data_IF_022755061269
#
_entry.id   IF_022755061269
#
_cell.length_a   1.000
_cell.length_b   1.000
_cell.length_c   1.000
_cell.angle_alpha   90.00
_cell.angle_beta   90.00
_cell.angle_gamma   90.00
#
_symmetry.space_group_name_H-M   'P 1'
#
loop_
_entity.id
_entity.type
_entity.pdbx_description
1 polymer ?
#
# COMPACT_ATOMS: atom_id res chain seq x y z
N UNK A 1 55.13 -12.10 27.26
CA UNK A 1 55.03 -11.55 25.67
C UNK A 1 54.44 -12.96 25.15
N UNK A 2 53.05 -13.64 25.24
CA UNK A 2 52.92 -14.56 24.11
C UNK A 2 51.56 -13.96 23.65
N UNK A 3 51.60 -14.39 22.04
CA UNK A 3 50.31 -13.92 21.27
C UNK A 3 49.52 -15.02 21.00
N UNK A 4 48.16 -14.59 21.04
CA UNK A 4 47.32 -15.20 20.34
C UNK A 4 47.13 -15.52 18.99
N UNK A 5 46.69 -16.78 18.37
CA UNK A 5 46.80 -17.23 17.14
C UNK A 5 45.39 -16.02 16.88
N UNK A 6 45.37 -15.19 15.73
CA UNK A 6 44.55 -14.48 14.93
C UNK A 6 43.70 -15.71 14.12
N UNK A 7 41.91 -16.12 14.73
CA UNK A 7 41.07 -16.24 13.43
C UNK A 7 41.12 -15.55 12.26
N UNK A 8 41.46 -15.68 10.87
CA UNK A 8 41.34 -15.43 9.69
C UNK A 8 39.84 -15.49 9.09
N UNK A 9 39.34 -14.57 9.08
CA UNK A 9 37.50 -14.50 8.66
C UNK A 9 38.16 -14.54 6.61
N UNK A 10 37.21 -15.68 6.31
CA UNK A 10 37.08 -15.70 5.04
C UNK A 10 36.47 -14.45 4.25
N UNK A 11 36.71 -14.09 3.12
CA UNK A 11 36.75 -12.87 2.36
C UNK A 11 35.25 -13.22 1.64
N UNK A 12 34.22 -11.76 1.84
CA UNK A 12 32.83 -12.18 1.75
C UNK A 12 32.72 -12.15 -0.14
N UNK A 13 33.46 -11.72 -0.74
CA UNK A 13 33.46 -11.29 -2.23
C UNK A 13 34.07 -12.56 -3.28
N UNK A 14 33.89 -13.73 -2.81
CA UNK A 14 33.98 -14.68 -3.18
C UNK A 14 33.43 -16.21 -3.50
N UNK A 15 32.33 -15.89 -3.57
CA UNK A 15 30.89 -16.78 -3.92
C UNK A 15 30.59 -16.92 -5.61
N UNK A 16 30.69 -17.84 -5.68
CA UNK A 16 30.62 -17.86 -7.30
C UNK A 16 29.19 -18.07 -7.80
N UNK A 17 28.65 -16.87 -7.88
CA UNK A 17 26.75 -16.67 -8.53
C UNK A 17 26.68 -17.01 -9.92
N UNK A 18 27.82 -17.12 -10.38
CA UNK A 18 27.23 -16.89 -12.04
C UNK A 18 26.36 -18.03 -12.47
N UNK A 19 26.26 -19.30 -11.90
CA UNK A 19 25.20 -19.99 -12.05
C UNK A 19 23.28 -19.95 -11.47
N UNK A 20 23.23 -19.42 -11.10
CA UNK A 20 22.02 -19.23 -10.79
C UNK A 20 21.00 -17.89 -11.00
N UNK A 21 22.19 -17.28 -12.27
CA UNK A 21 21.31 -16.24 -13.03
C UNK A 21 20.66 -16.37 -14.28
N UNK A 22 21.21 -17.47 -14.44
CA UNK A 22 20.96 -18.03 -15.96
C UNK A 22 19.55 -18.53 -16.18
N UNK A 23 19.14 -19.07 -15.41
CA UNK A 23 18.07 -19.96 -15.51
C UNK A 23 16.69 -19.30 -14.92
N UNK A 24 16.56 -18.36 -14.84
CA UNK A 24 15.56 -17.45 -14.82
C UNK A 24 15.19 -16.28 -15.97
N UNK A 25 16.61 -16.58 -16.90
CA UNK A 25 16.47 -15.74 -17.92
C UNK A 25 15.56 -16.41 -19.12
N UNK A 26 16.17 -17.91 -19.18
CA UNK A 26 15.17 -19.54 -20.08
C UNK A 26 13.94 -19.63 -19.63
N UNK A 27 13.46 -19.15 -18.74
CA UNK A 27 11.99 -19.30 -18.70
C UNK A 27 10.96 -18.40 -18.93
N UNK A 28 11.42 -17.18 -19.29
CA UNK A 28 10.47 -16.30 -19.37
C UNK A 28 10.43 -15.86 -20.76
N UNK A 29 11.44 -16.29 -21.52
CA UNK A 29 11.49 -16.43 -23.17
C UNK A 29 10.22 -17.45 -23.47
N UNK A 30 9.94 -18.44 -22.89
CA UNK A 30 9.57 -19.42 -23.39
C UNK A 30 7.87 -18.90 -23.23
N UNK A 31 7.69 -17.84 -22.23
CA UNK A 31 6.25 -17.49 -22.95
C UNK A 31 5.94 -16.80 -23.46
N UNK A 32 7.02 -16.53 -24.75
CA UNK A 32 6.99 -15.54 -26.17
C UNK A 32 6.89 -16.48 -27.28
N UNK A 33 6.56 -17.66 -26.75
CA UNK A 33 6.44 -18.72 -28.17
C UNK A 33 5.32 -20.02 -27.93
N UNK A 34 4.61 -19.68 -26.95
CA UNK A 34 3.40 -20.73 -26.59
C UNK A 34 2.14 -20.17 -27.12
N UNK A 35 1.91 -18.97 -27.55
CA UNK A 35 0.37 -18.51 -28.50
C UNK A 35 0.39 -18.60 -29.99
N UNK A 36 1.13 -19.52 -30.75
CA UNK A 36 1.05 -20.14 -31.68
C UNK A 36 1.39 -21.60 -31.46
N UNK A 37 0.26 -22.51 -31.67
CA UNK A 37 -0.38 -23.66 -32.84
C UNK A 37 -1.07 -24.75 -31.47
N UNK A 38 -2.62 -24.82 -32.23
CA UNK A 38 -2.80 -25.88 -32.99
C UNK A 38 -2.90 -27.11 -31.95
N UNK A 39 -4.18 -27.64 -31.36
CA UNK A 39 -5.11 -28.72 -31.80
C UNK A 39 -4.43 -30.18 -31.29
N UNK A 40 -4.80 -31.34 -30.76
CA UNK A 40 -5.13 -32.55 -30.63
C UNK A 40 -4.79 -33.49 -29.64
N UNK A 41 -5.76 -34.43 -29.62
CA UNK A 41 -4.82 -35.68 -29.03
C UNK A 41 -5.28 -36.37 -27.64
N UNK A 42 -6.80 -36.62 -27.23
CA UNK A 42 -6.80 -37.44 -25.83
C UNK A 42 -6.50 -39.31 -26.61
N UNK A 43 -6.01 -39.69 -25.58
CA UNK A 43 -5.82 -40.92 -25.64
C UNK A 43 -5.92 -41.42 -24.13
N UNK A 44 -6.86 -42.43 -23.50
CA UNK A 44 -7.18 -43.10 -22.73
C UNK A 44 -6.04 -44.00 -22.28
N UNK A 45 -5.76 -44.59 -21.38
CA UNK A 45 -5.41 -45.62 -20.51
C UNK A 45 -5.58 -45.75 -18.81
N UNK A 46 -6.15 -46.96 -18.70
CA UNK A 46 -6.45 -47.60 -17.82
C UNK A 46 -5.80 -48.49 -16.78
N UNK A 47 -5.74 -48.22 -15.51
CA UNK A 47 -5.32 -49.81 -14.54
C UNK A 47 -5.27 -48.51 -12.81
N UNK A 48 -5.78 -48.98 -12.33
CA UNK A 48 -6.74 -50.64 -11.72
C UNK A 48 -7.39 -50.46 -10.48
N UNK A 49 -7.98 -50.67 -9.74
CA UNK A 49 -8.96 -50.76 -8.25
C UNK A 49 -8.67 -52.11 -8.07
N UNK A 50 -7.81 -52.52 -6.69
CA UNK A 50 -8.18 -53.59 -6.03
C UNK A 50 -8.75 -52.96 -4.63
N UNK A 51 -9.44 -53.29 -4.37
CA UNK A 51 -9.97 -52.83 -2.79
C UNK A 51 -9.39 -54.29 -1.47
N UNK A 52 -9.57 -53.97 -0.38
CA UNK A 52 -9.49 -55.58 0.62
C UNK A 52 -9.61 -54.49 1.67
N UNK A 53 -11.02 -55.15 2.63
CA UNK A 53 -11.44 -54.24 3.72
C UNK A 53 -10.72 -54.67 5.15
N UNK A 54 -10.74 -54.35 6.21
CA UNK A 54 -10.26 -54.25 7.45
C UNK A 54 -10.35 -56.11 7.99
N UNK A 55 -9.87 -56.24 8.88
CA UNK A 55 -10.11 -56.46 10.19
C UNK A 55 -9.70 -56.40 11.90
N UNK A 56 -9.99 -56.06 12.97
CA UNK A 56 -9.22 -55.56 14.03
C UNK A 56 -9.03 -56.42 14.80
N UNK A 57 -8.09 -57.60 15.49
CA UNK A 57 -8.25 -58.47 16.41
C UNK A 57 -7.36 -58.28 17.31
N UNK A 58 -7.61 -57.68 18.65
CA UNK A 58 -7.18 -57.29 20.03
C UNK A 58 -6.57 -58.80 20.22
N UNK A 59 -5.38 -59.14 20.70
CA UNK A 59 -4.97 -59.93 21.62
C UNK A 59 -3.78 -59.76 22.72
N UNK A 60 -4.19 -59.59 23.90
CA UNK A 60 -3.35 -59.42 24.82
C UNK A 60 -3.01 -60.43 25.75
N UNK A 61 -1.46 -60.82 25.50
CA UNK A 61 -0.79 -61.89 26.70
C UNK A 61 0.83 -61.64 26.68
N UNK A 62 0.64 -61.19 27.87
CA UNK A 62 1.84 -60.69 29.18
C UNK A 62 2.50 -62.27 29.47
N UNK A 63 3.43 -62.00 30.23
CA UNK A 63 4.71 -63.01 30.91
C UNK A 63 5.94 -63.32 29.59
N UNK A 64 7.23 -63.28 30.06
CA UNK A 64 7.54 -63.14 31.30
C UNK A 64 9.10 -63.02 31.05
N UNK A 65 10.74 -62.44 31.82
CA UNK A 65 11.32 -62.93 31.91
C UNK A 65 12.54 -63.44 31.24
N UNK A 66 14.21 -62.29 30.83
CA UNK A 66 15.46 -62.52 31.10
C UNK A 66 16.14 -63.79 30.38
N UNK A 67 17.15 -62.31 29.62
CA UNK A 67 18.01 -63.40 28.94
C UNK A 67 18.83 -62.54 28.23
N UNK A 68 20.39 -62.29 28.79
CA UNK A 68 21.58 -62.03 28.32
C UNK A 68 21.78 -60.94 27.48
N UNK A 69 22.48 -59.59 27.55
CA UNK A 69 22.67 -58.64 26.67
C UNK A 69 24.53 -58.78 26.10
N UNK A 70 24.36 -59.50 24.81
CA UNK A 70 25.68 -59.37 24.26
C UNK A 70 25.59 -59.73 22.53
N UNK A 71 24.75 -58.74 22.34
CA UNK A 71 24.78 -58.61 20.26
C UNK A 71 24.10 -57.78 20.00
N UNK A 72 24.45 -56.38 20.47
CA UNK A 72 24.58 -54.63 19.95
C UNK A 72 25.02 -53.88 19.85
N UNK A 73 26.70 -54.80 19.48
CA UNK A 73 27.95 -53.92 18.79
C UNK A 73 27.97 -54.35 17.76
N UNK A 74 27.50 -54.94 16.89
CA UNK A 74 28.12 -54.96 15.39
C UNK A 74 27.43 -54.95 14.32
N UNK A 75 26.22 -53.79 14.99
CA UNK A 75 24.70 -53.11 13.77
C UNK A 75 25.12 -51.43 14.11
N UNK A 76 25.81 -51.16 14.23
CA UNK A 76 26.04 -49.52 14.64
C UNK A 76 27.22 -48.96 13.61
N UNK A 77 26.98 -49.50 12.72
CA UNK A 77 27.84 -49.20 11.10
C UNK A 77 27.14 -48.99 10.00
N UNK A 78 25.62 -48.99 9.74
CA UNK A 78 24.34 -48.97 8.77
C UNK A 78 23.64 -47.89 9.14
N UNK A 79 24.05 -47.37 10.10
CA UNK A 79 22.68 -46.11 10.17
C UNK A 79 23.49 -44.83 9.56
N UNK A 80 23.21 -44.66 7.99
CA UNK A 80 23.44 -43.57 7.74
C UNK A 80 23.42 -42.31 8.85
N UNK A 81 24.31 -41.35 8.93
CA UNK A 81 23.49 -40.15 9.25
C UNK A 81 22.74 -39.12 8.94
N UNK A 82 21.71 -39.53 9.24
CA UNK A 82 20.30 -39.07 8.26
C UNK A 82 20.76 -37.70 9.37
N UNK A 83 21.16 -36.96 8.42
CA UNK A 83 21.96 -35.62 9.42
C UNK A 83 20.06 -34.47 9.16
N UNK A 84 19.72 -34.32 9.85
CA UNK A 84 18.28 -33.50 10.46
C UNK A 84 18.27 -32.81 9.42
N UNK A 85 17.35 -32.50 8.57
CA UNK A 85 17.12 -31.83 7.51
C UNK A 85 17.49 -30.44 7.96
N UNK A 86 18.39 -29.79 7.52
CA UNK A 86 18.72 -28.47 7.81
C UNK A 86 17.93 -27.33 7.18
N UNK A 87 17.71 -26.07 7.67
CA UNK A 87 17.10 -25.37 6.87
C UNK A 87 17.16 -24.39 5.44
N UNK A 88 18.62 -24.85 5.31
CA UNK A 88 19.37 -24.88 3.99
C UNK A 88 18.96 -25.84 2.79
N UNK A 89 18.98 -27.16 3.57
CA UNK A 89 18.89 -28.21 2.74
C UNK A 89 17.58 -28.37 2.09
N UNK A 90 16.39 -28.29 2.97
CA UNK A 90 15.03 -27.79 2.18
C UNK A 90 14.39 -26.78 1.93
N UNK A 91 15.09 -25.32 1.89
CA UNK A 91 15.04 -24.29 0.84
C UNK A 91 15.53 -25.49 -0.59
N UNK A 92 16.50 -25.45 -0.51
CA UNK A 92 17.14 -26.19 -1.71
C UNK A 92 16.22 -27.45 -2.72
N UNK A 93 15.95 -28.40 -1.40
CA UNK A 93 14.75 -29.37 -1.77
C UNK A 93 13.21 -29.00 -2.79
N UNK A 94 13.10 -27.88 -1.87
CA UNK A 94 12.07 -26.42 -2.24
C UNK A 94 12.11 -25.94 -3.64
N UNK A 95 13.47 -25.34 -3.80
CA UNK A 95 14.17 -25.06 -5.05
C UNK A 95 13.98 -25.86 -5.94
N UNK A 96 14.29 -27.05 -5.70
CA UNK A 96 14.34 -28.34 -7.24
C UNK A 96 12.62 -28.86 -7.26
N UNK A 97 11.79 -29.01 -5.92
CA UNK A 97 10.09 -28.99 -6.63
C UNK A 97 10.40 -28.15 -7.37
N UNK A 98 10.31 -26.56 -6.82
CA UNK A 98 10.04 -24.96 -8.05
C UNK A 98 10.47 -25.58 -9.56
N UNK A 99 11.59 -25.83 -9.44
CA UNK A 99 11.93 -26.02 -11.06
C UNK A 99 10.89 -27.28 -11.72
N UNK A 100 10.94 -28.45 -10.93
CA UNK A 100 9.91 -29.55 -11.41
C UNK A 100 8.33 -28.74 -11.58
N UNK A 101 7.86 -27.77 -11.59
CA UNK A 101 6.85 -26.65 -11.55
C UNK A 101 5.85 -27.44 -10.03
N UNK A 102 6.84 -28.11 -9.45
CA UNK A 102 5.84 -28.76 -8.15
C UNK A 102 5.36 -27.74 -7.07
N UNK A 103 4.95 -26.89 -7.17
CA UNK A 103 4.27 -25.61 -6.53
C UNK A 103 4.04 -26.02 -4.95
N UNK A 104 3.22 -26.62 -4.74
CA UNK A 104 2.34 -27.15 -3.64
C UNK A 104 3.99 -27.87 -2.91
N UNK A 105 4.39 -28.72 -3.43
CA UNK A 105 5.80 -29.46 -2.51
C UNK A 105 6.48 -28.65 -2.41
N UNK A 106 6.79 -27.42 -3.49
CA UNK A 106 8.13 -26.43 -2.99
C UNK A 106 7.30 -25.22 -2.11
N UNK A 107 6.34 -24.69 -1.74
CA UNK A 107 5.63 -24.56 -0.72
C UNK A 107 5.53 -24.94 1.08
N UNK A 108 5.60 -26.40 0.94
CA UNK A 108 6.09 -27.41 2.16
C UNK A 108 7.18 -27.17 1.99
N UNK A 109 8.21 -27.39 1.43
CA UNK A 109 9.96 -27.62 1.77
C UNK A 109 10.51 -26.18 2.46
N UNK A 110 9.50 -25.19 1.69
CA UNK A 110 10.06 -23.79 2.11
C UNK A 110 9.65 -23.31 3.51
N UNK A 111 8.24 -24.57 3.81
CA UNK A 111 7.59 -23.96 5.08
C UNK A 111 8.29 -25.00 6.28
N UNK A 112 8.93 -25.85 5.58
CA UNK A 112 9.71 -26.13 6.98
C UNK A 112 10.79 -25.64 7.11
N UNK A 113 11.87 -25.19 5.94
CA UNK A 113 12.95 -24.30 6.19
C UNK A 113 12.21 -23.38 7.03
N UNK A 114 11.64 -22.77 6.55
CA UNK A 114 11.31 -21.42 7.72
C UNK A 114 11.29 -21.97 9.13
N UNK A 115 10.32 -22.25 9.50
CA UNK A 115 9.81 -23.21 10.62
C UNK A 115 11.55 -23.25 11.22
N UNK A 116 12.55 -24.09 10.46
CA UNK A 116 13.79 -24.60 10.91
C UNK A 116 15.00 -23.04 11.23
N UNK A 117 14.45 -22.14 10.07
CA UNK A 117 15.23 -20.78 10.62
C UNK A 117 14.32 -20.10 9.86
N UNK A 118 13.46 -18.94 9.77
CA UNK A 118 13.32 -18.09 9.29
C UNK A 118 14.21 -16.84 8.42
N UNK A 119 14.44 -16.91 6.98
CA UNK A 119 15.18 -16.06 6.03
C UNK A 119 14.52 -15.19 5.21
N UNK A 120 14.92 -14.22 4.80
CA UNK A 120 14.09 -13.35 3.61
C UNK A 120 14.25 -14.09 2.62
N UNK A 121 15.18 -14.68 2.09
CA UNK A 121 15.40 -16.02 0.43
C UNK A 121 14.03 -16.83 0.63
N UNK A 122 13.86 -17.68 2.23
CA UNK A 122 13.08 -18.76 2.31
C UNK A 122 11.63 -18.30 2.13
N UNK A 123 10.81 -17.09 2.63
CA UNK A 123 10.01 -16.39 3.12
C UNK A 123 9.73 -16.05 1.49
N UNK A 124 11.04 -15.15 0.38
CA UNK A 124 10.48 -14.70 -1.44
C UNK A 124 10.28 -15.69 -2.09
N UNK A 125 10.87 -17.02 -1.61
CA UNK A 125 10.66 -18.28 -2.30
C UNK A 125 9.69 -19.37 -2.41
N UNK A 126 9.18 -18.72 -1.22
CA UNK A 126 7.80 -19.40 -0.92
C UNK A 126 6.48 -18.32 -1.52
N UNK A 127 6.76 -16.76 -1.38
CA UNK A 127 6.12 -15.93 -2.20
C UNK A 127 6.10 -16.11 -3.80
N UNK A 128 6.85 -16.38 -4.39
CA UNK A 128 6.88 -17.19 -5.83
C UNK A 128 6.52 -18.37 -5.94
N UNK A 129 6.48 -19.29 -5.18
CA UNK A 129 5.58 -20.57 -5.23
C UNK A 129 4.34 -20.16 -5.30
N UNK A 130 3.70 -19.00 -4.07
CA UNK A 130 2.61 -18.75 -4.25
C UNK A 130 1.84 -17.93 -5.42
N UNK A 131 2.49 -17.16 -5.98
CA UNK A 131 2.06 -16.51 -6.93
C UNK A 131 2.06 -17.41 -8.43
N UNK A 132 2.59 -18.45 -8.26
CA UNK A 132 2.50 -19.46 -8.94
C UNK A 132 1.29 -20.26 -9.04
N UNK A 133 0.53 -20.95 -7.87
CA UNK A 133 -0.44 -20.80 -7.81
C UNK A 133 -1.79 -19.90 -7.20
N UNK A 134 -1.73 -18.68 -7.21
CA UNK A 134 -2.12 -17.78 -7.58
C UNK A 134 -2.75 -17.60 -5.81
N UNK A 135 -1.97 -18.28 -5.14
CA UNK A 135 -2.26 -17.32 -3.92
C UNK A 135 -1.76 -15.65 -3.65
N UNK A 136 -2.44 -14.96 -3.98
CA UNK A 136 -1.92 -13.59 -4.06
C UNK A 136 -1.93 -12.89 -2.41
N UNK A 137 -2.90 -13.24 -1.53
CA UNK A 137 -2.27 -12.59 -0.12
C UNK A 137 -1.52 -13.66 0.47
N UNK A 138 -1.28 -14.63 0.54
CA UNK A 138 0.01 -15.44 1.28
C UNK A 138 1.09 -14.91 0.73
N UNK A 139 1.11 -14.41 -0.87
CA UNK A 139 2.37 -14.03 -1.55
C UNK A 139 3.12 -12.77 -0.76
N UNK A 140 1.66 -12.05 -0.84
CA UNK A 140 2.19 -10.28 -0.06
C UNK A 140 2.61 -10.67 1.05
N UNK A 141 1.67 -11.48 1.94
CA UNK A 141 2.38 -11.69 3.40
C UNK A 141 3.77 -12.02 3.42
N UNK A 142 4.12 -13.37 2.38
CA UNK A 142 5.53 -13.70 2.62
C UNK A 142 6.71 -12.53 2.15
N UNK A 143 6.19 -11.79 1.32
CA UNK A 143 7.07 -11.05 0.68
C UNK A 143 7.39 -9.74 1.67
N UNK A 144 6.16 -9.33 2.52
CA UNK A 144 6.39 -8.51 3.61
C UNK A 144 6.70 -8.74 5.10
N UNK A 145 6.99 -10.43 5.08
CA UNK A 145 7.38 -10.73 6.05
C UNK A 145 9.22 -10.89 5.87
N UNK A 146 9.23 -11.15 4.52
CA UNK A 146 10.99 -10.85 3.64
C UNK A 146 11.62 -9.57 3.76
N UNK A 147 10.61 -8.48 3.99
CA UNK A 147 10.73 -7.36 3.63
C UNK A 147 11.36 -6.86 5.21
N UNK A 148 10.55 -7.30 6.36
CA UNK A 148 10.95 -7.12 7.75
C UNK A 148 12.08 -8.02 8.20
N UNK A 149 13.14 -8.87 7.35
CA UNK A 149 14.04 -9.38 7.62
C UNK A 149 15.84 -8.75 6.77
N UNK A 150 15.01 -8.00 5.50
CA UNK A 150 15.81 -7.65 4.85
C UNK A 150 15.13 -6.45 3.70
N UNK A 151 15.05 -5.16 4.14
CA UNK A 151 14.73 -3.67 3.49
C UNK A 151 14.81 -3.66 2.25
N UNK A 152 16.02 -4.22 1.86
CA UNK A 152 16.98 -4.09 0.30
C UNK A 152 16.36 -5.14 -0.90
N UNK A 153 15.62 -6.23 -0.14
CA UNK A 153 15.29 -7.66 -1.16
C UNK A 153 14.51 -7.04 -2.21
N UNK A 154 15.46 -6.82 -3.20
CA UNK A 154 14.42 -6.77 -4.70
C UNK A 154 13.43 -7.44 -5.08
N UNK A 155 13.89 -8.76 -4.98
CA UNK A 155 12.87 -9.89 -5.21
C UNK A 155 11.78 -9.86 -4.34
N UNK A 156 11.94 -9.56 -3.41
CA UNK A 156 10.55 -9.11 -2.57
C UNK A 156 9.49 -8.32 -2.99
N UNK A 157 10.40 -6.99 -3.21
CA UNK A 157 9.60 -5.77 -3.60
C UNK A 157 9.22 -6.01 -4.82
N UNK A 158 9.94 -6.46 -6.04
CA UNK A 158 8.72 -7.54 -7.29
C UNK A 158 8.26 -8.26 -7.23
N UNK A 159 8.05 -9.50 -6.63
CA UNK A 159 7.26 -9.95 -5.82
C UNK A 159 5.85 -10.01 -5.50
N UNK A 160 5.72 -8.64 -4.26
CA UNK A 160 5.39 -8.32 -3.66
C UNK A 160 3.87 -6.97 -4.52
N UNK A 161 5.13 -6.08 -5.31
CA UNK A 161 4.10 -5.56 -6.27
C UNK A 161 3.53 -6.26 -7.31
N UNK A 162 4.00 -7.63 -7.90
CA UNK A 162 3.26 -8.54 -8.69
C UNK A 162 1.96 -9.38 -7.74
N UNK A 163 2.10 -9.59 -6.54
CA UNK A 163 0.68 -9.86 -5.94
C UNK A 163 -0.21 -8.94 -5.79
N UNK A 164 0.05 -7.97 -5.56
CA UNK A 164 -0.44 -6.54 -5.12
C UNK A 164 -1.43 -6.37 -6.31
N UNK A 165 -0.87 -6.17 -7.82
CA UNK A 165 -1.23 -6.27 -8.88
C UNK A 165 -2.48 -6.77 -9.14
N UNK A 166 -1.97 -8.13 -8.96
CA UNK A 166 -2.97 -9.17 -9.14
C UNK A 166 -4.48 -9.01 -8.39
N UNK A 167 -4.23 -8.41 -6.96
CA UNK A 167 -5.17 -8.19 -5.57
C UNK A 167 -5.92 -6.77 -5.76
N UNK A 168 -5.28 -6.38 -7.13
CA UNK A 168 -5.77 -4.59 -7.51
C UNK A 168 -6.09 -4.13 -6.67
N UNK A 169 -5.13 -3.98 -5.21
CA UNK A 169 -3.94 -3.05 -4.45
C UNK A 169 -3.32 -2.13 -5.58
N UNK A 170 -3.62 -1.39 -6.28
CA UNK A 170 -2.01 -0.63 -7.56
C UNK A 170 -1.56 0.10 -7.03
N UNK A 171 -2.00 1.29 -6.34
CA UNK A 171 -0.90 2.08 -5.20
C UNK A 171 -0.15 1.16 -5.03
N UNK A 172 -0.53 0.24 -3.82
CA UNK A 172 1.25 -0.34 -3.05
C UNK A 172 2.21 -1.20 -3.90
N UNK A 173 1.29 -1.58 -5.34
CA UNK A 173 1.98 -1.75 -6.00
C UNK A 173 3.28 -1.43 -7.15
N UNK A 174 2.60 0.15 -7.59
CA UNK A 174 3.31 1.11 -8.15
C UNK A 174 4.40 1.47 -6.88
N UNK A 175 4.00 1.75 -5.59
CA UNK A 175 5.14 2.05 -4.82
C UNK A 175 6.36 1.21 -4.32
N UNK A 176 6.05 -0.77 -4.46
CA UNK A 176 7.14 -1.21 -4.53
C UNK A 176 7.81 -1.64 -5.39
N UNK A 177 6.77 -1.24 -7.13
CA UNK A 177 7.63 -1.28 -8.73
C UNK A 177 8.40 0.25 -8.96
N UNK A 178 8.30 1.01 -8.15
CA UNK A 178 9.39 2.02 -7.78
C UNK A 178 10.33 1.80 -6.80
N UNK A 179 10.18 1.34 -5.63
CA UNK A 179 11.05 1.25 -4.59
C UNK A 179 12.06 -0.18 -5.23
N UNK A 180 11.83 -1.20 -5.62
CA UNK A 180 12.68 -1.68 -6.31
C UNK A 180 13.38 -1.25 -7.97
N UNK A 181 12.76 -0.54 -8.76
CA UNK A 181 13.95 -0.10 -9.67
C UNK A 181 14.70 1.26 -9.13
N UNK A 182 13.94 2.03 -7.93
CA UNK A 182 15.17 2.89 -7.07
C UNK A 182 16.78 1.91 -7.05
N UNK A 183 16.56 0.58 -6.40
CA UNK A 183 17.40 -0.19 -6.29
C UNK A 183 18.29 -0.45 -7.01
N UNK A 184 17.59 -0.86 -8.41
CA UNK A 184 18.25 -1.49 -9.77
C UNK A 184 17.86 -0.65 -10.92
N UNK A 185 18.61 0.27 -10.96
CA UNK A 185 17.76 1.48 -12.07
C UNK A 185 18.72 0.62 -13.51
N UNK A 186 19.25 -0.38 -13.74
CA UNK A 186 19.60 -0.98 -14.75
C UNK A 186 18.84 -2.04 -15.51
N UNK A 187 17.99 -2.47 -14.14
CA UNK A 187 17.43 -3.98 -14.38
C UNK A 187 15.86 -3.70 -15.79
N UNK A 188 16.21 -4.09 -16.70
CA UNK A 188 14.83 -4.07 -17.48
C UNK A 188 13.86 -4.82 -17.19
N UNK A 189 13.53 -5.50 -16.30
CA UNK A 189 12.04 -6.08 -16.43
C UNK A 189 11.80 -5.25 -14.80
N UNK A 190 12.66 -4.78 -13.95
CA UNK A 190 11.73 -3.45 -13.46
C UNK A 190 11.38 -2.73 -13.59
N UNK A 191 12.04 -1.84 -14.89
CA UNK A 191 11.30 -0.45 -15.91
C UNK A 191 10.30 -1.22 -16.09
N UNK A 192 10.26 -2.52 -17.08
CA UNK A 192 8.80 -2.90 -17.84
C UNK A 192 7.73 -3.01 -16.34
N UNK A 193 8.08 -3.26 -14.90
CA UNK A 193 7.05 -3.96 -14.19
C UNK A 193 6.64 -2.78 -13.67
N UNK A 194 7.85 -1.44 -13.30
CA UNK A 194 7.24 -0.18 -13.21
C UNK A 194 6.61 0.14 -13.98
N UNK A 195 6.89 0.54 -15.30
CA UNK A 195 5.56 1.15 -16.32
C UNK A 195 4.67 0.46 -16.62
N UNK A 196 4.48 -0.70 -16.45
CA UNK A 196 3.14 -1.62 -16.13
C UNK A 196 2.01 -1.05 -14.97
N UNK A 197 3.17 -1.15 -13.70
CA UNK A 197 2.36 -1.05 -12.44
C UNK A 197 1.46 0.54 -12.48
N UNK A 198 2.71 1.63 -12.50
CA UNK A 198 2.01 3.27 -13.41
C UNK A 198 1.15 3.42 -14.09
N UNK A 199 1.05 2.16 -15.02
CA UNK A 199 -0.14 2.82 -15.78
C UNK A 199 -1.56 2.04 -15.61
N UNK A 200 -1.42 1.32 -14.39
CA UNK A 200 -2.76 0.77 -14.26
C UNK A 200 -2.85 1.46 -13.47
N UNK A 201 -2.39 2.08 -12.42
CA UNK A 201 -2.62 3.02 -11.26
C UNK A 201 -3.22 4.26 -11.79
N UNK A 202 -2.40 4.97 -13.01
CA UNK A 202 -3.40 6.09 -13.34
C UNK A 202 -4.02 6.04 -14.40
N UNK A 203 -4.88 4.49 -15.37
CA UNK A 203 -5.90 4.09 -15.31
C UNK A 203 -6.96 4.09 -14.90
N UNK A 204 -7.11 3.59 -12.86
CA UNK A 204 -7.52 3.51 -12.20
C UNK A 204 -7.86 5.14 -11.77
N UNK A 205 -7.02 6.22 -11.06
CA UNK A 205 -7.59 7.06 -10.75
C UNK A 205 -8.20 8.29 -12.32
N UNK A 206 -7.68 7.60 -13.57
CA UNK A 206 -8.44 8.23 -14.34
C UNK A 206 -9.72 7.80 -14.58
N UNK A 207 -9.84 6.62 -14.28
CA UNK A 207 -11.32 5.99 -14.16
C UNK A 207 -12.77 6.29 -13.22
N UNK A 208 -11.59 6.72 -12.20
CA UNK A 208 -12.21 7.59 -10.54
C UNK A 208 -12.43 8.61 -10.96
N UNK A 209 -11.44 8.88 -11.19
CA UNK A 209 -12.35 11.01 -11.68
C UNK A 209 -12.75 11.28 -12.65
N UNK A 210 -12.92 10.77 -13.56
CA UNK A 210 -13.99 10.13 -14.80
C UNK A 210 -15.68 10.31 -14.16
N UNK A 211 -15.58 8.81 -13.19
CA UNK A 211 -16.86 8.25 -12.56
C UNK A 211 -17.69 9.51 -11.52
N UNK A 212 -16.40 10.73 -10.84
CA UNK A 212 -17.16 11.25 -10.25
C UNK A 212 -17.57 12.60 -10.98
N UNK A 213 -17.17 13.26 -12.34
CA UNK A 213 -17.32 13.75 -12.98
C UNK A 213 -18.15 13.47 -13.50
N UNK A 214 -19.12 12.05 -13.79
CA UNK A 214 -20.23 11.93 -14.61
C UNK A 214 -21.31 11.77 -13.31
N UNK A 215 -20.88 11.68 -12.28
CA UNK A 215 -21.69 12.03 -11.17
C UNK A 215 -22.20 12.98 -10.33
N UNK A 216 -21.47 13.54 -10.61
CA UNK A 216 -21.46 15.49 -10.45
C UNK A 216 -21.86 15.91 -11.84
N UNK A 217 -22.55 15.64 -13.03
CA UNK A 217 -23.24 15.84 -14.35
C UNK A 217 -24.44 15.62 -14.12
N UNK A 218 -24.87 14.04 -13.27
CA UNK A 218 -26.50 13.94 -13.30
C UNK A 218 -26.79 14.58 -12.35
N UNK A 219 -26.15 14.91 -11.32
CA UNK A 219 -26.49 15.43 -10.24
C UNK A 219 -26.63 16.47 -10.42
N UNK A 220 -26.00 17.42 -10.68
CA UNK A 220 -26.71 18.87 -11.50
C UNK A 220 -27.36 19.30 -12.42
N UNK A 221 -27.82 17.91 -13.63
CA UNK A 221 -29.35 17.99 -14.35
C UNK A 221 -30.59 17.54 -13.29
N UNK A 222 -30.38 16.24 -12.53
CA UNK A 222 -31.24 16.51 -11.74
C UNK A 222 -31.94 17.54 -10.86
N UNK A 223 -30.91 18.41 -10.06
CA UNK A 223 -31.00 19.76 -9.33
C UNK A 223 -32.01 20.66 -10.27
N UNK A 224 -31.38 20.91 -11.63
CA UNK A 224 -32.13 21.45 -12.76
C UNK A 224 -33.39 20.96 -13.31
N UNK A 225 -33.86 20.08 -13.31
CA UNK A 225 -35.25 18.95 -13.84
C UNK A 225 -36.25 19.39 -12.15
N UNK A 226 -35.53 19.73 -11.33
CA UNK A 226 -36.27 19.61 -9.93
C UNK A 226 -36.58 21.39 -9.96
N UNK A 227 -35.71 22.18 -9.99
CA UNK A 227 -35.78 23.47 -10.01
C UNK A 227 -37.19 23.83 -11.55
N UNK A 228 -36.86 23.25 -12.57
CA UNK A 228 -37.76 23.96 -13.00
C UNK A 228 -39.49 23.26 -13.29
N UNK A 229 -39.51 22.27 -12.22
CA UNK A 229 -40.58 21.76 -11.93
C UNK A 229 -41.36 22.49 -10.76
N UNK A 230 -40.18 22.81 -9.76
CA UNK A 230 -40.79 24.49 -9.02
C UNK A 230 -41.49 25.29 -9.78
N UNK A 231 -40.89 25.93 -10.79
CA UNK A 231 -41.36 26.93 -11.78
C UNK A 231 -42.73 27.06 -12.53
N UNK A 232 -42.24 24.90 -12.71
CA UNK A 232 -43.95 25.27 -13.50
C UNK A 232 -44.95 24.96 -12.50
N UNK A 233 -45.06 24.61 -11.17
CA UNK A 233 -45.71 24.64 -10.54
C UNK A 233 -46.30 26.42 -10.07
N UNK A 234 -44.79 26.91 -9.93
CA UNK A 234 -45.59 28.65 -9.38
C UNK A 234 -46.29 29.18 -10.38
N UNK A 235 -46.11 28.69 -12.14
CA UNK A 235 -46.76 28.98 -13.22
C UNK A 235 -48.29 29.06 -12.98
N UNK A 236 -48.37 27.50 -12.57
CA UNK A 236 -49.79 26.94 -12.99
C UNK A 236 -50.36 27.67 -11.82
N UNK A 237 -50.10 27.84 -10.61
CA UNK A 237 -50.67 28.84 -9.24
C UNK A 237 -50.97 30.21 -9.54
N UNK A 238 -50.28 30.61 -10.33
CA UNK A 238 -50.57 32.33 -11.19
C UNK A 238 -51.20 32.07 -12.78
N UNK A 239 -51.62 31.07 -12.50
CA UNK A 239 -52.87 31.00 -13.96
C UNK A 239 -53.97 30.57 -13.95
N UNK A 240 -54.14 30.44 -12.62
CA UNK A 240 -55.46 29.82 -12.46
C UNK A 240 -56.11 31.74 -11.84
N UNK A 241 -55.63 32.59 -11.73
CA UNK A 241 -56.25 34.43 -11.72
C UNK A 241 -56.19 35.26 -12.98
N UNK A 242 -56.32 34.43 -14.08
CA UNK A 242 -56.48 35.24 -15.37
C UNK A 242 -56.80 34.31 -16.58
N UNK A 243 -58.06 34.31 -16.91
CA UNK A 243 -58.32 34.25 -18.76
C UNK A 243 -59.87 33.72 -18.02
N UNK A 244 -60.72 35.33 -18.01
CA UNK A 244 -61.73 35.30 -18.91
C UNK A 244 -61.49 36.36 -20.12
N UNK A 245 -62.00 36.10 -21.13
CA UNK A 245 -62.03 37.63 -22.17
C UNK A 245 -60.79 36.44 -23.40
N UNK A 246 -61.85 35.69 -24.95
CA UNK A 246 -61.80 35.41 -26.00
C UNK A 246 -60.37 35.63 -26.66
N UNK A 247 -60.97 34.86 -27.52
CA UNK A 247 -60.21 34.76 -29.11
C UNK A 247 -59.46 34.71 -30.37
N UNK A 248 -60.01 33.36 -30.43
CA UNK A 248 -59.56 33.32 -32.23
C UNK A 248 -58.42 32.56 -32.72
N UNK A 249 -58.33 32.14 -33.39
CA UNK A 249 -57.60 31.63 -34.70
C UNK A 249 -56.12 30.92 -35.09
N UNK A 250 -56.15 29.67 -35.20
CA UNK A 250 -55.56 28.86 -36.32
C UNK A 250 -54.03 29.13 -36.50
N UNK A 251 -53.53 28.00 -36.70
CA UNK A 251 -52.22 27.70 -37.45
C UNK A 251 -51.48 26.77 -37.41
N UNK A 252 -51.55 25.50 -38.75
CA UNK A 252 -51.25 24.33 -38.40
C UNK A 252 -49.34 24.30 -38.97
N UNK A 253 -49.37 22.69 -38.79
CA UNK A 253 -48.25 22.27 -39.78
C UNK A 253 -46.97 21.84 -39.81
N UNK A 254 -46.83 20.42 -39.97
CA UNK A 254 -45.69 19.57 -40.24
C UNK A 254 -44.56 19.94 -40.03
N UNK A 255 -43.57 19.04 -39.71
CA UNK A 255 -42.24 18.07 -40.25
C UNK A 255 -41.09 18.48 -41.38
N UNK A 256 -39.84 17.89 -40.98
CA UNK A 256 -39.09 17.14 -41.43
C UNK A 256 -37.79 18.03 -42.23
N UNK A 257 -36.65 17.36 -41.36
CA UNK A 257 -35.32 16.28 -42.26
C UNK A 257 -34.15 17.21 -42.06
N UNK A 258 -32.93 16.85 -42.32
CA UNK A 258 -31.94 16.94 -42.72
C UNK A 258 -30.77 16.96 -42.14
N UNK A 259 -29.57 15.83 -42.16
CA UNK A 259 -28.68 15.30 -42.15
C UNK A 259 -27.43 16.60 -42.23
N UNK A 260 -26.03 16.55 -41.93
CA UNK A 260 -25.12 17.18 -42.56
C UNK A 260 -23.59 16.57 -41.55
N UNK A 261 -23.47 16.21 -41.77
CA UNK A 261 -21.87 15.74 -41.81
C UNK A 261 -20.67 16.92 -41.40
N UNK A 262 -20.25 18.00 -40.99
CA UNK A 262 -18.76 18.61 -41.11
C UNK A 262 -17.71 18.49 -40.54
N UNK A 263 -16.91 17.96 -40.65
CA UNK A 263 -15.61 18.05 -40.59
C UNK A 263 -14.56 19.18 -39.71
N UNK A 264 -14.41 18.85 -37.83
CA UNK A 264 -13.72 19.35 -37.14
C UNK A 264 -12.40 19.64 -37.37
N UNK A 265 -11.85 20.89 -37.45
CA UNK A 265 -10.28 21.46 -37.66
C UNK A 265 -9.86 21.45 -36.22
N UNK A 266 -8.28 21.25 -36.40
CA UNK A 266 -7.42 21.13 -35.43
C UNK A 266 -7.34 22.27 -34.15
N UNK A 267 -7.70 23.68 -34.68
CA UNK A 267 -7.62 24.99 -33.93
C UNK A 267 -8.24 24.53 -32.73
N UNK A 268 -9.47 24.21 -32.90
CA UNK A 268 -10.28 24.34 -31.99
C UNK A 268 -10.01 23.25 -30.33
N UNK A 269 -9.15 22.33 -31.17
CA UNK A 269 -8.76 21.03 -29.79
C UNK A 269 -8.06 21.84 -28.57
N UNK A 270 -7.15 22.77 -29.92
CA UNK A 270 -6.35 23.23 -28.65
C UNK A 270 -6.56 24.32 -27.81
N UNK A 271 -7.50 25.56 -27.95
CA UNK A 271 -8.52 26.22 -27.68
C UNK A 271 -8.99 25.42 -26.39
N UNK A 272 -10.01 24.66 -26.79
CA UNK A 272 -10.40 23.45 -25.53
C UNK A 272 -9.85 23.20 -24.65
N UNK A 273 -8.64 22.60 -24.72
CA UNK A 273 -7.55 22.09 -23.94
C UNK A 273 -7.12 23.40 -23.07
N UNK A 274 -6.94 24.51 -23.73
CA UNK A 274 -6.40 25.65 -22.77
C UNK A 274 -7.66 26.03 -21.65
N UNK A 275 -9.18 26.27 -22.45
CA UNK A 275 -10.46 26.33 -21.99
C UNK A 275 -10.46 25.47 -20.60
N UNK A 276 -10.57 24.19 -20.82
CA UNK A 276 -10.49 23.16 -20.14
C UNK A 276 -9.75 22.83 -18.99
N UNK A 277 -8.63 23.62 -19.26
CA UNK A 277 -6.85 23.53 -18.32
C UNK A 277 -7.67 24.81 -17.10
N UNK A 278 -8.10 26.00 -17.23
CA UNK A 278 -8.56 27.04 -16.76
C UNK A 278 -9.85 26.45 -16.19
N UNK A 279 -10.92 25.93 -16.88
CA UNK A 279 -12.01 25.30 -15.74
C UNK A 279 -11.40 24.38 -14.76
N UNK A 280 -10.35 23.36 -15.42
CA UNK A 280 -9.78 22.47 -14.19
C UNK A 280 -9.25 23.52 -13.07
N UNK A 281 -8.42 24.54 -13.42
CA UNK A 281 -7.77 25.04 -12.68
C UNK A 281 -8.88 26.09 -11.31
N UNK A 282 -9.71 27.00 -11.89
CA UNK A 282 -10.76 27.55 -11.41
C UNK A 282 -11.94 25.85 -10.53
N UNK A 283 -11.65 25.05 -10.88
CA UNK A 283 -12.70 24.01 -10.02
C UNK A 283 -11.80 23.59 -8.93
N UNK A 284 -10.77 23.57 -9.12
CA UNK A 284 -9.52 23.23 -8.07
C UNK A 284 -9.42 24.47 -7.38
N UNK A 285 -9.40 25.87 -7.70
CA UNK A 285 -9.23 26.62 -6.68
C UNK A 285 -10.79 26.75 -6.02
N UNK A 286 -11.79 26.77 -6.46
CA UNK A 286 -13.07 26.53 -6.08
C UNK A 286 -13.36 25.58 -5.07
N UNK A 287 -13.02 24.06 -5.37
CA UNK A 287 -13.03 22.89 -4.78
C UNK A 287 -11.90 23.19 -3.26
N UNK A 288 -10.66 23.92 -3.26
CA UNK A 288 -10.56 24.49 -2.48
C UNK A 288 -10.78 25.42 -1.55
N UNK A 289 -11.51 26.62 -2.10
CA UNK A 289 -12.41 28.00 -1.13
C UNK A 289 -13.66 26.91 -1.05
N UNK A 290 -14.21 26.21 -1.24
CA UNK A 290 -14.84 24.59 -0.80
C UNK A 290 -14.90 24.58 0.60
N UNK A 291 -13.38 23.79 0.34
CA UNK A 291 -13.04 22.39 1.30
C UNK A 291 -13.16 23.68 2.87
N UNK A 292 -11.48 25.17 2.42
CA UNK A 292 -11.89 26.02 3.11
C UNK A 292 -13.41 26.05 4.05
N UNK A 293 -14.30 26.18 3.56
CA UNK A 293 -15.22 26.74 3.88
C UNK A 293 -16.63 25.77 4.67
N UNK A 294 -16.18 24.33 4.45
CA UNK A 294 -16.30 23.18 5.43
C UNK A 294 -15.83 22.82 6.47
N UNK A 295 -14.45 23.79 6.89
CA UNK A 295 -13.47 23.25 8.31
C UNK A 295 -14.47 23.55 9.14
N UNK A 296 -14.93 23.15 9.99
CA UNK A 296 -15.60 23.34 10.89
C UNK A 296 -14.83 22.91 12.10
N UNK A 297 -14.68 23.93 13.31
CA UNK A 297 -14.65 23.24 14.68
C UNK A 297 -14.68 22.37 15.38
N UNK A 298 -13.44 21.13 15.00
CA UNK A 298 -13.85 19.76 15.80
C UNK A 298 -13.74 20.02 17.15
N UNK A 299 -14.76 19.59 17.61
CA UNK A 299 -15.96 19.18 19.29
C UNK A 299 -15.23 18.41 19.38
N UNK A 300 -14.24 17.12 19.35
CA UNK A 300 -14.35 15.89 19.80
C UNK A 300 -12.28 15.64 18.72
N UNK A 301 -11.33 14.84 19.76
CA UNK A 301 -10.54 14.37 19.22
C UNK A 301 -10.62 13.47 17.94
N UNK A 302 -11.71 12.62 18.35
CA UNK A 302 -12.12 12.19 16.81
C UNK A 302 -12.27 12.60 15.53
N UNK A 303 -13.52 13.70 15.56
CA UNK A 303 -13.61 14.51 14.55
C UNK A 303 -12.20 15.46 14.12
N UNK A 304 -11.58 15.74 15.09
CA UNK A 304 -10.42 16.23 14.69
C UNK A 304 -9.75 14.78 13.97
N UNK A 305 -9.27 13.83 14.27
CA UNK A 305 -8.42 12.97 13.59
C UNK A 305 -8.88 12.62 12.51
N UNK A 306 -10.63 12.21 12.05
CA UNK A 306 -10.93 12.09 10.91
C UNK A 306 -10.91 13.06 9.74
N UNK A 307 -11.17 14.57 10.24
CA UNK A 307 -10.84 15.20 9.04
C UNK A 307 -9.29 15.02 8.98
N UNK A 308 -8.52 15.41 9.83
CA UNK A 308 -6.78 15.21 9.94
C UNK A 308 -6.52 14.50 8.80
N UNK A 309 -6.75 12.88 8.97
CA UNK A 309 -6.65 11.72 8.34
C UNK A 309 -6.90 11.83 6.66
N UNK A 310 -8.77 12.89 6.64
CA UNK A 310 -8.90 13.14 5.37
C UNK A 310 -8.16 14.05 4.55
N UNK A 311 -7.51 14.57 5.33
CA UNK A 311 -6.34 15.70 4.70
C UNK A 311 -5.45 15.44 4.77
N UNK A 312 -5.02 13.68 4.53
CA UNK A 312 -3.81 13.36 4.80
C UNK A 312 -2.68 13.56 3.33
N UNK A 313 -1.86 14.22 3.09
CA UNK A 313 -1.59 14.59 1.88
C UNK A 313 -1.42 16.02 1.42
N UNK A 314 -2.38 16.64 1.88
CA UNK A 314 -2.48 18.46 1.71
C UNK A 314 -1.93 19.20 3.16
N UNK A 315 -0.71 19.00 3.18
CA UNK A 315 -0.17 20.22 4.11
C UNK A 315 -0.75 21.53 4.76
N UNK A 316 -1.36 22.21 3.63
CA UNK A 316 -1.68 23.53 3.97
C UNK A 316 -3.20 23.58 4.38
N UNK A 317 -4.12 22.52 3.85
CA UNK A 317 -4.97 22.17 4.40
C UNK A 317 -5.32 21.64 6.10
N UNK A 318 -4.18 20.91 6.01
CA UNK A 318 -4.06 20.31 7.52
C UNK A 318 -3.72 21.52 8.45
N UNK A 319 -2.93 22.30 8.12
CA UNK A 319 -2.44 23.76 8.90
C UNK A 319 -3.67 24.68 9.01
N UNK A 320 -4.40 25.08 7.48
CA UNK A 320 -5.39 25.59 7.97
C UNK A 320 -6.82 24.89 9.04
N UNK A 321 -6.76 23.38 8.93
CA UNK A 321 -7.70 22.93 10.26
C UNK A 321 -6.91 23.12 11.50
N UNK A 322 -5.51 22.80 11.43
CA UNK A 322 -5.14 23.59 12.78
C UNK A 322 -5.72 24.93 13.53
N UNK A 323 -5.21 25.88 12.58
CA UNK A 323 -5.49 27.38 12.63
C UNK A 323 -6.97 27.68 13.28
N UNK A 324 -7.82 27.03 12.55
CA UNK A 324 -9.34 27.00 13.03
C UNK A 324 -9.36 26.32 14.88
N UNK A 325 -8.43 25.79 15.42
CA UNK A 325 -8.52 25.38 16.84
C UNK A 325 -7.79 25.89 17.46
N UNK A 326 -8.15 26.86 18.65
CA UNK A 326 -7.09 27.73 19.57
C UNK A 326 -6.56 26.81 20.16
N UNK A 327 -5.30 27.13 20.39
CA UNK A 327 -3.95 26.66 21.10
C UNK A 327 -4.62 25.90 22.57
N UNK A 328 -5.33 26.98 23.31
CA UNK A 328 -5.68 26.35 24.96
C UNK A 328 -6.74 25.07 24.99
N UNK A 329 -7.34 25.09 23.84
CA UNK A 329 -8.38 24.34 23.66
C UNK A 329 -7.95 22.48 23.53
N UNK A 330 -6.34 22.14 23.07
CA UNK A 330 -5.95 21.25 22.46
C UNK A 330 -5.91 20.42 23.40
N UNK A 331 -5.49 20.34 25.01
CA UNK A 331 -5.47 19.67 25.98
C UNK A 331 -6.72 19.16 26.23
N UNK A 332 -7.78 19.88 26.16
CA UNK A 332 -9.44 19.23 26.19
C UNK A 332 -9.80 18.60 24.97
N UNK A 333 -9.01 18.88 23.94
CA UNK A 333 -9.48 18.09 22.94
C UNK A 333 -9.06 16.50 22.48
N UNK A 334 -7.89 16.61 22.83
CA UNK A 334 -7.50 15.34 22.77
C UNK A 334 -7.05 14.17 23.69
N UNK A 335 -7.03 15.10 25.26
CA UNK A 335 -7.78 14.33 26.63
C UNK A 335 -6.59 12.77 26.33
N UNK A 336 -7.06 11.56 26.45
CA UNK A 336 -6.28 10.19 26.11
C UNK A 336 -6.14 9.99 24.53
N UNK A 337 -6.68 10.71 23.94
CA UNK A 337 -6.86 10.00 22.62
C UNK A 337 -5.39 10.15 21.78
N UNK A 338 -4.67 11.19 21.77
CA UNK A 338 -3.38 11.52 21.40
C UNK A 338 -2.46 10.58 20.50
N UNK A 339 -2.22 9.72 19.64
CA UNK A 339 -1.22 9.06 19.53
C UNK A 339 0.16 9.09 18.94
N UNK A 340 1.10 8.55 18.68
CA UNK A 340 2.87 8.90 18.62
C UNK A 340 2.40 9.26 17.22
N UNK A 341 1.76 8.16 16.18
CA UNK A 341 1.50 9.47 14.64
C UNK A 341 1.16 10.01 14.18
N UNK A 342 0.35 10.36 14.97
CA UNK A 342 -0.59 11.79 15.00
C UNK A 342 0.10 12.43 15.77
N UNK A 343 0.93 13.08 16.68
CA UNK A 343 1.49 13.64 17.43
C UNK A 343 2.77 14.22 16.25
N UNK A 344 3.39 13.17 15.78
CA UNK A 344 4.80 13.78 14.41
C UNK A 344 4.07 14.38 13.70
N UNK A 345 2.99 13.73 12.80
CA UNK A 345 2.36 14.49 11.83
C UNK A 345 2.09 16.20 12.29
N UNK A 346 1.56 15.92 13.29
CA UNK A 346 0.81 17.64 13.57
C UNK A 346 2.48 18.20 14.14
N UNK A 347 3.40 17.89 14.56
CA UNK A 347 4.91 18.53 14.96
C UNK A 347 5.05 18.92 13.37
N UNK A 348 5.12 18.03 12.52
CA UNK A 348 5.74 18.26 11.32
C UNK A 348 4.45 19.03 10.22
N UNK A 349 3.46 19.37 10.62
CA UNK A 349 2.26 20.31 9.62
C UNK A 349 2.73 21.94 10.95
N UNK A 350 2.99 21.82 12.09
CA UNK A 350 3.48 23.02 12.69
C UNK A 350 4.75 23.81 11.91
N UNK A 351 5.60 22.66 11.99
CA UNK A 351 6.77 23.06 10.99
C UNK A 351 6.59 24.03 9.98
N UNK A 352 5.73 23.41 8.67
CA UNK A 352 5.03 24.15 7.70
C UNK A 352 5.05 26.12 7.67
N UNK A 353 4.09 26.02 8.72
CA UNK A 353 3.48 27.63 9.40
C UNK A 353 4.38 28.51 10.34
N UNK A 354 5.81 27.26 10.56
CA UNK A 354 6.31 28.13 11.74
C UNK A 354 6.54 29.49 11.09
N UNK A 355 7.28 29.52 9.97
CA UNK A 355 8.06 30.77 9.50
C UNK A 355 7.09 32.17 9.35
N UNK A 356 5.49 31.86 8.89
CA UNK A 356 4.64 32.64 8.76
C UNK A 356 3.71 33.32 9.90
N UNK A 357 3.50 32.47 11.34
CA UNK A 357 3.16 32.50 12.25
C UNK A 357 3.71 31.97 13.42
N UNK A 358 5.01 32.50 13.81
CA UNK A 358 5.87 31.97 15.25
C UNK A 358 5.04 31.66 15.92
N UNK A 359 4.03 32.56 16.62
CA UNK A 359 3.84 32.92 17.83
C UNK A 359 2.59 31.89 17.84
N UNK A 360 1.84 31.50 16.92
CA UNK A 360 0.63 30.36 17.24
C UNK A 360 1.49 29.12 17.40
N UNK A 361 2.54 28.96 16.09
CA UNK A 361 3.31 27.67 16.35
C UNK A 361 3.88 27.26 17.58
N UNK A 362 4.36 28.40 18.06
CA UNK A 362 5.29 27.82 19.68
C UNK A 362 3.79 27.73 20.66
N UNK A 363 3.22 28.28 20.74
CA UNK A 363 1.62 28.13 21.37
C UNK A 363 1.13 26.84 21.22
N UNK A 364 1.03 26.16 19.75
CA UNK A 364 0.69 24.66 19.61
C UNK A 364 1.76 23.95 20.29
N UNK A 365 3.08 24.58 20.16
CA UNK A 365 3.76 23.18 20.42
C UNK A 365 3.52 23.11 22.18
N UNK A 366 3.62 24.62 22.88
CA UNK A 366 3.65 24.62 24.38
C UNK A 366 2.34 23.59 24.64
N UNK A 367 0.96 23.78 24.20
CA UNK A 367 -0.48 23.57 24.10
C UNK A 367 -0.19 21.89 24.28
N UNK A 368 0.60 21.56 23.10
CA UNK A 368 0.68 19.60 22.94
C UNK A 368 1.57 19.22 23.90
N UNK A 369 2.33 20.13 24.91
CA UNK A 369 2.97 19.54 25.81
C UNK A 369 2.19 18.78 27.03
N UNK A 370 1.18 19.94 27.12
CA UNK A 370 0.08 19.91 28.40
C UNK A 370 -1.03 18.68 28.23
N UNK A 371 -1.39 17.98 26.88
CA UNK A 371 -1.92 16.72 26.27
C UNK A 371 -2.02 15.21 27.57
N UNK A 372 -2.81 15.08 27.95
CA UNK A 372 -2.69 13.44 29.04
C UNK A 372 -1.85 12.65 28.20
N UNK A 373 -1.24 12.15 28.61
CA UNK A 373 -0.23 10.88 27.80
C UNK A 373 1.10 11.63 27.00
N UNK A 374 1.14 12.80 26.71
CA UNK A 374 2.31 13.66 26.45
C UNK A 374 3.56 12.19 26.43
N UNK A 375 3.79 12.57 28.11
CA UNK A 375 5.07 11.89 28.14
C UNK A 375 5.37 10.08 28.13
N UNK A 376 4.40 10.10 28.41
CA UNK A 376 3.99 8.79 27.79
C UNK A 376 4.36 8.44 26.18
N UNK A 377 3.36 8.75 25.50
CA UNK A 377 4.08 9.13 24.06
C UNK A 377 5.28 9.58 23.38
N UNK A 378 6.04 10.77 24.29
CA UNK A 378 6.80 10.84 23.91
C UNK A 378 8.40 9.28 24.38
N UNK A 379 8.07 9.01 25.16
CA UNK A 379 8.66 8.07 26.17
C UNK A 379 8.68 6.42 24.92
N UNK A 380 7.61 6.42 24.54
CA UNK A 380 7.43 4.92 24.05
C UNK A 380 7.88 5.05 22.25
N UNK A 381 8.13 6.58 21.98
CA UNK A 381 8.27 6.63 20.33
C UNK A 381 9.32 5.68 20.12
N UNK A 382 9.45 5.28 18.92
CA UNK A 382 10.43 4.34 18.44
C UNK A 382 11.65 4.95 17.94
N UNK A 383 13.02 4.45 17.18
CA UNK A 383 13.93 5.09 16.80
C UNK A 383 14.04 5.71 15.91
N UNK A 384 13.24 5.61 14.66
CA UNK A 384 12.29 6.08 13.36
C UNK A 384 12.04 7.43 13.87
N UNK A 385 10.94 7.18 14.65
CA UNK A 385 10.04 8.42 14.86
C UNK A 385 10.68 9.40 16.20
N UNK A 386 11.56 8.78 16.72
CA UNK A 386 12.77 10.11 17.50
C UNK A 386 13.31 10.87 16.65
N UNK A 387 13.86 10.05 15.45
CA UNK A 387 14.84 11.04 14.39
C UNK A 387 14.17 11.59 13.99
N UNK A 388 13.01 10.93 13.49
CA UNK A 388 12.02 12.13 12.30
C UNK A 388 11.85 13.85 13.47
N UNK A 389 11.42 13.43 14.48
CA UNK A 389 10.63 14.52 15.39
C UNK A 389 12.02 15.50 16.17
N UNK A 390 12.99 14.86 16.28
CA UNK A 390 14.57 15.50 16.39
C UNK A 390 14.93 16.16 15.19
N UNK A 391 15.11 15.47 13.39
CA UNK A 391 15.29 16.24 12.52
C UNK A 391 14.50 17.08 12.36
N UNK A 392 13.00 16.79 12.42
CA UNK A 392 11.68 18.42 12.14
C UNK A 392 12.41 19.66 13.17
N UNK A 393 12.92 19.20 14.79
CA UNK A 393 13.40 20.15 15.56
C UNK A 393 14.49 20.42 15.22
N UNK A 394 15.41 20.36 14.44
CA UNK A 394 16.65 20.49 14.36
C UNK A 394 16.40 21.46 13.40
N UNK A 395 15.80 20.96 11.97
CA UNK A 395 15.77 21.83 10.38
C UNK A 395 15.04 22.81 10.53
N UNK A 396 13.99 23.39 11.32
CA UNK A 396 13.03 24.50 11.56
C UNK A 396 12.94 24.86 13.06
N UNK A 397 12.82 24.28 13.78
CA UNK A 397 12.36 24.96 15.14
C UNK A 397 13.54 25.32 16.14
N UNK A 398 14.82 24.93 15.55
CA UNK A 398 16.63 25.68 15.88
C UNK A 398 17.44 26.16 15.23
N UNK A 399 16.80 26.35 14.26
CA UNK A 399 17.37 27.62 12.75
C UNK A 399 17.97 28.57 13.42
N UNK A 400 19.39 29.44 12.59
CA UNK A 400 19.63 30.39 13.68
C UNK A 400 18.31 31.94 12.65
N UNK A 401 17.50 31.87 12.23
CA UNK A 401 16.50 32.50 11.59
C UNK A 401 15.53 32.34 12.89
N UNK A 402 15.62 31.85 13.81
CA UNK A 402 14.33 31.77 14.98
C UNK A 402 14.82 33.14 15.56
N UNK A 403 13.61 33.70 15.54
CA UNK A 403 13.29 35.06 16.68
C UNK A 403 14.02 34.81 17.93
N UNK A 404 14.93 36.11 18.31
CA UNK A 404 15.93 35.73 19.52
C UNK A 404 15.02 35.54 20.39
N UNK A 405 13.20 36.33 20.82
CA UNK A 405 12.21 35.88 22.02
C UNK A 405 11.94 34.78 22.34
N UNK A 406 11.90 33.77 21.08
CA UNK A 406 11.42 32.49 21.01
C UNK A 406 12.56 31.40 21.68
N UNK A 407 13.91 31.74 21.16
CA UNK A 407 14.89 31.01 20.92
C UNK A 407 14.36 29.98 22.67
N UNK A 408 14.86 30.63 23.77
CA UNK A 408 14.64 29.72 24.69
C UNK A 408 13.21 28.93 25.62
N UNK A 409 12.30 29.68 24.71
CA UNK A 409 10.89 28.85 24.36
C UNK A 409 11.24 27.73 24.23
N UNK A 410 11.81 27.85 22.90
CA UNK A 410 11.74 26.73 21.89
C UNK A 410 12.91 25.50 22.63
N UNK A 411 13.89 26.07 23.38
CA UNK A 411 14.95 25.31 23.65
C UNK A 411 14.56 24.04 24.99
N UNK A 412 13.36 24.66 25.59
CA UNK A 412 12.79 24.20 26.81
C UNK A 412 11.46 23.22 26.12
N UNK A 413 10.95 23.69 25.40
CA UNK A 413 10.01 22.56 24.46
C UNK A 413 11.38 21.39 23.99
N UNK A 414 12.31 21.61 23.46
CA UNK A 414 13.46 20.73 22.86
C UNK A 414 13.03 19.39 23.86
N UNK A 415 13.43 20.12 25.01
CA UNK A 415 14.05 19.09 25.92
C UNK A 415 12.93 17.82 26.49
N UNK A 416 11.72 18.40 26.08
CA UNK A 416 10.11 17.61 26.61
C UNK A 416 9.82 16.50 24.87
N UNK A 417 10.15 16.98 23.75
CA UNK A 417 9.85 17.07 22.89
C UNK A 417 10.96 15.40 22.56
N UNK A 418 12.32 15.84 22.70
CA UNK A 418 13.68 15.13 22.19
C UNK A 418 14.44 14.79 23.79
N UNK A 419 13.61 14.48 24.36
CA UNK A 419 14.59 13.98 25.86
C UNK A 419 15.83 13.21 25.67
#
# INVERSE_FOLDING_TARGET
MARVPNKKYPDPNNLDFRGLYNDLQSWESLKAHSDEKGEVGSSSQRAGMIGGSRTVQSTARQFDYAGSPKEFDRLSNSLSEESSPTAASEKDLGNEFFKQKKFKEAIDCYSRSIALSPTAVAFANRAMAYLKVKRFEEAENDCTDALNLDDRYIKAYSRRATARKELGKLKGSFEDSEFALRLEPQNQELKKQYAEAKAMYDKENYEKASQVMKNSAQAAQKIRTNENRIEEVESTRSRSRREESNGSQQGATLSSGGDASKKIHPIREQELRNSVQELASRAVSRAMAEAEKNITQPTSAYEFETSWKRLSGDRSLQACLLKTITPSTLPQLFKNFLSASLLIDIVKCIATFFWEETELAVNFLDSLTKVARFDMIIMCLFAADKFDLQKTWEEVFSSDAVPAEYVEFLRILRSKYCP
#
